data_IF_120162417953
#
_entry.id   IF_120162417953
#
_cell.length_a   1.000
_cell.length_b   1.000
_cell.length_c   1.000
_cell.angle_alpha   90.00
_cell.angle_beta   90.00
_cell.angle_gamma   90.00
#
_symmetry.space_group_name_H-M   'P 1'
#
loop_
_entity.id
_entity.type
_entity.pdbx_description
1 polymer ?
#
# COMPACT_ATOMS: atom_id res chain seq x y z
N UNK A 1 -17.58 10.85 13.15
CA UNK A 1 -18.34 10.28 12.15
C UNK A 1 -17.27 10.57 10.81
N UNK A 2 -17.04 9.99 9.81
CA UNK A 2 -16.15 9.82 8.63
C UNK A 2 -16.84 10.72 7.62
N UNK A 3 -18.17 10.37 7.19
CA UNK A 3 -19.02 10.98 6.10
C UNK A 3 -19.12 12.51 6.34
N UNK A 4 -19.18 12.94 7.74
CA UNK A 4 -19.61 14.22 8.29
C UNK A 4 -18.19 15.24 8.34
N UNK A 5 -16.82 14.14 8.37
CA UNK A 5 -15.69 15.05 8.35
C UNK A 5 -15.44 14.90 6.98
N UNK A 6 -15.46 14.20 6.10
CA UNK A 6 -14.85 13.94 4.98
C UNK A 6 -15.85 15.13 3.90
N UNK A 7 -17.27 15.35 4.24
CA UNK A 7 -18.06 16.86 3.66
C UNK A 7 -17.66 17.90 4.27
N UNK A 8 -16.91 17.96 5.11
CA UNK A 8 -16.06 19.31 5.53
C UNK A 8 -14.81 19.99 4.53
N UNK A 9 -14.10 18.43 4.33
CA UNK A 9 -12.84 18.64 4.07
C UNK A 9 -12.62 18.55 2.69
N UNK A 10 -13.27 17.56 1.91
CA UNK A 10 -13.15 16.83 0.63
C UNK A 10 -13.72 18.41 -0.70
N UNK A 11 -12.78 18.37 -1.66
CA UNK A 11 -12.78 19.15 -2.22
C UNK A 11 -12.63 21.07 -1.57
N UNK A 12 -11.92 20.75 -0.64
CA UNK A 12 -11.64 22.05 0.15
C UNK A 12 -9.87 22.21 0.74
N UNK A 13 -9.23 22.70 -0.15
CA UNK A 13 -8.09 22.45 0.03
C UNK A 13 -6.84 22.92 1.23
N UNK A 14 -7.98 24.09 2.21
CA UNK A 14 -7.67 24.71 3.28
C UNK A 14 -7.91 23.61 4.56
N UNK A 15 -9.02 23.20 4.44
CA UNK A 15 -9.39 22.03 5.55
C UNK A 15 -8.83 20.88 5.26
N UNK A 16 -8.55 20.21 4.34
CA UNK A 16 -7.73 19.45 4.16
C UNK A 16 -6.31 19.56 4.55
N UNK A 17 -5.68 20.60 4.42
CA UNK A 17 -4.78 20.63 5.07
C UNK A 17 -4.15 20.45 6.30
N UNK A 18 -5.72 21.26 7.28
CA UNK A 18 -5.82 21.51 8.45
C UNK A 18 -5.82 20.35 9.05
N UNK A 19 -6.76 19.30 8.90
CA UNK A 19 -6.90 18.13 9.06
C UNK A 19 -5.52 17.00 8.76
N UNK A 20 -4.56 17.07 7.39
CA UNK A 20 -4.03 16.37 7.41
C UNK A 20 -2.84 16.70 8.55
N UNK A 21 -2.72 18.22 9.08
CA UNK A 21 -1.58 18.70 10.02
C UNK A 21 -1.61 17.79 10.92
N UNK A 22 -3.19 17.64 11.45
CA UNK A 22 -2.96 16.94 12.81
C UNK A 22 -3.34 15.65 12.84
N UNK A 23 -3.38 14.90 11.35
CA UNK A 23 -3.99 13.47 11.46
C UNK A 23 -2.58 12.61 11.18
N UNK A 24 -1.68 13.48 10.46
CA UNK A 24 0.04 12.66 10.42
C UNK A 24 0.88 13.00 10.81
N UNK A 25 0.80 13.18 11.97
CA UNK A 25 1.62 13.13 13.54
C UNK A 25 1.49 12.00 14.37
N UNK A 26 -0.43 12.07 14.44
CA UNK A 26 -0.60 10.99 15.22
C UNK A 26 -0.84 9.19 14.54
N UNK A 27 -0.68 9.50 13.09
CA UNK A 27 -0.72 8.26 12.02
C UNK A 27 0.87 7.90 12.18
N UNK A 28 1.97 8.89 12.09
CA UNK A 28 3.36 8.67 12.19
C UNK A 28 3.84 7.73 13.48
N UNK A 29 3.00 8.51 14.35
CA UNK A 29 3.33 8.08 15.78
C UNK A 29 2.54 6.62 16.28
N UNK A 30 1.80 6.20 15.99
CA UNK A 30 0.97 5.21 16.05
C UNK A 30 1.83 3.73 15.12
N UNK A 31 2.19 4.12 13.59
CA UNK A 31 3.37 3.71 12.91
C UNK A 31 4.40 3.18 13.53
N UNK A 32 4.80 4.29 14.19
CA UNK A 32 6.26 3.93 14.89
C UNK A 32 6.32 2.97 16.12
N UNK A 33 5.41 3.62 17.28
CA UNK A 33 4.79 2.15 18.86
C UNK A 33 4.32 0.99 17.72
N UNK A 34 3.39 0.36 16.46
CA UNK A 34 3.66 -0.41 16.19
C UNK A 34 5.04 -1.42 15.91
N UNK A 35 5.51 -0.63 15.16
CA UNK A 35 7.37 -1.10 14.64
C UNK A 35 7.67 -1.42 15.82
N UNK A 36 7.98 -0.84 16.81
CA UNK A 36 8.70 -0.81 18.35
C UNK A 36 7.97 -2.43 19.18
N UNK A 37 6.93 -2.41 19.09
CA UNK A 37 5.84 -3.48 20.02
C UNK A 37 6.54 -4.44 18.95
N UNK A 38 6.40 -4.97 17.30
CA UNK A 38 6.65 -6.28 16.76
C UNK A 38 8.17 -6.11 17.26
N UNK A 39 8.79 -5.29 17.28
CA UNK A 39 10.61 -5.41 17.63
C UNK A 39 10.77 -6.35 19.16
N UNK A 40 10.06 -5.57 20.22
CA UNK A 40 9.78 -5.94 21.35
C UNK A 40 9.58 -7.30 21.68
N UNK A 41 8.39 -7.81 20.41
CA UNK A 41 8.14 -9.19 20.93
C UNK A 41 9.04 -10.49 19.47
N UNK A 42 9.87 -10.16 19.35
CA UNK A 42 11.16 -10.33 18.11
C UNK A 42 9.61 -10.71 16.78
N UNK A 43 9.24 -9.88 16.64
CA UNK A 43 8.51 -10.43 14.93
C UNK A 43 9.67 -10.37 13.85
N UNK A 44 9.66 -11.53 13.10
CA UNK A 44 10.42 -11.59 11.92
C UNK A 44 10.21 -10.41 10.69
N UNK A 45 9.26 -9.83 10.85
CA UNK A 45 8.85 -8.80 9.85
C UNK A 45 7.54 -7.71 10.32
N UNK A 46 7.74 -6.71 10.23
CA UNK A 46 6.82 -5.81 9.71
C UNK A 46 5.81 -4.87 8.39
N UNK A 47 4.77 -5.47 8.37
CA UNK A 47 4.13 -4.76 7.27
C UNK A 47 3.33 -3.59 6.88
N UNK A 48 4.12 -2.38 6.20
CA UNK A 48 3.39 -1.24 6.06
C UNK A 48 2.58 -0.53 4.88
N UNK A 49 1.14 -0.74 4.60
CA UNK A 49 0.39 -0.69 3.71
C UNK A 49 0.53 0.49 3.51
N UNK A 50 0.90 0.73 2.81
CA UNK A 50 1.59 2.42 1.98
C UNK A 50 0.72 2.79 1.04
N UNK A 51 -0.59 3.28 0.53
CA UNK A 51 -0.92 3.55 -0.82
C UNK A 51 -0.23 4.88 -1.41
N UNK A 52 0.47 5.39 -1.01
CA UNK A 52 1.21 6.57 -1.73
C UNK A 52 2.30 6.58 -1.33
N UNK A 53 3.09 5.45 -1.25
CA UNK A 53 4.54 5.12 -0.76
C UNK A 53 5.68 6.06 -1.42
N UNK A 54 5.63 5.55 -2.70
CA UNK A 54 6.34 6.75 -3.57
C UNK A 54 6.06 8.15 -4.11
N UNK A 55 4.53 8.25 -3.69
CA UNK A 55 4.28 9.82 -3.88
C UNK A 55 4.70 10.49 -2.83
N UNK A 56 4.57 10.00 -1.35
CA UNK A 56 5.18 10.99 -0.59
C UNK A 56 6.70 10.76 0.25
N UNK A 57 7.62 9.74 -0.80
CA UNK A 57 8.59 9.53 -0.25
C UNK A 57 8.88 8.64 0.99
N UNK A 58 8.15 8.28 1.45
CA UNK A 58 7.71 7.16 2.35
C UNK A 58 9.06 5.77 2.29
N UNK A 59 9.15 5.84 0.70
CA UNK A 59 10.06 4.77 0.51
C UNK A 59 11.37 4.78 1.41
N UNK A 60 11.59 5.85 1.91
CA UNK A 60 13.06 6.02 2.58
C UNK A 60 12.61 5.52 4.26
N UNK A 61 11.55 4.89 4.79
CA UNK A 61 11.08 4.62 5.99
C UNK A 61 11.34 3.27 5.85
N UNK A 62 11.36 2.75 4.88
CA UNK A 62 11.52 0.87 4.89
C UNK A 62 12.38 0.61 4.21
N UNK A 63 12.90 -0.89 4.71
CA UNK A 63 14.18 -1.27 3.98
C UNK A 63 13.70 -2.35 2.96
N UNK A 64 12.67 -2.50 2.48
CA UNK A 64 12.60 -3.15 1.20
C UNK A 64 10.80 -3.22 0.71
N UNK A 65 10.90 -2.86 -0.32
CA UNK A 65 9.30 -2.32 -1.07
C UNK A 65 8.50 -3.72 -1.87
N UNK A 66 7.61 -3.91 -1.70
CA UNK A 66 6.85 -5.16 -2.23
C UNK A 66 5.49 -4.20 -3.06
N UNK A 67 5.61 -4.22 -4.34
CA UNK A 67 4.76 -3.96 -5.45
C UNK A 67 3.77 -5.23 -5.61
N UNK A 68 2.44 -4.82 -5.55
CA UNK A 68 2.03 -5.65 -5.85
C UNK A 68 0.92 -5.45 -7.56
N UNK A 69 1.51 -6.29 -8.31
CA UNK A 69 0.78 -5.69 -9.72
C UNK A 69 0.04 -6.60 -10.69
N UNK A 70 -0.67 -5.89 -11.43
CA UNK A 70 -1.48 -6.45 -12.63
C UNK A 70 -1.81 -5.55 -13.49
N UNK A 71 -2.16 -6.00 -15.28
CA UNK A 71 -2.13 -5.23 -16.14
C UNK A 71 -3.20 -4.63 -16.00
N UNK A 72 -3.53 -2.94 -16.20
CA UNK A 72 -4.29 -2.08 -15.97
C UNK A 72 -5.52 -2.10 -16.28
N UNK A 73 -5.94 -3.41 -17.17
CA UNK A 73 -7.00 -4.01 -17.86
C UNK A 73 -7.73 -4.47 -16.59
N UNK A 74 -7.19 -5.23 -16.00
CA UNK A 74 -7.61 -6.00 -15.10
C UNK A 74 -7.57 -5.51 -13.90
N UNK A 75 -6.43 -4.06 -13.48
CA UNK A 75 -6.90 -3.61 -12.43
C UNK A 75 -7.82 -2.40 -12.38
N UNK A 76 -8.17 -2.00 -13.68
CA UNK A 76 -9.47 -1.09 -13.77
C UNK A 76 -11.04 -2.15 -13.73
N UNK A 77 -10.80 -2.84 -14.11
CA UNK A 77 -12.29 -3.73 -14.17
C UNK A 77 -12.02 -3.85 -12.91
N UNK A 78 -11.06 -4.15 -11.88
CA UNK A 78 -11.42 -5.02 -10.62
C UNK A 78 -11.87 -3.98 -9.92
N UNK A 79 -11.36 -2.49 -9.65
CA UNK A 79 -11.51 -0.99 -9.04
C UNK A 79 -12.98 -0.74 -9.36
N UNK A 80 -13.51 -0.44 -10.76
CA UNK A 80 -15.11 -0.04 -10.59
C UNK A 80 -16.04 -1.19 -10.32
N UNK A 81 -15.37 -2.64 -9.79
CA UNK A 81 -15.99 -3.61 -9.16
C UNK A 81 -16.73 -2.80 -7.80
N UNK A 82 -15.93 -2.22 -7.06
CA UNK A 82 -15.93 -1.90 -6.31
C UNK A 82 -17.26 -0.87 -5.97
N UNK A 83 -18.28 -1.44 -4.33
CA UNK A 83 -18.79 -0.67 -4.38
C UNK A 83 -18.09 0.86 -4.29
N UNK A 84 -18.88 2.07 -4.89
CA UNK A 84 -19.01 2.90 -4.48
C UNK A 84 -17.94 4.22 -5.73
N UNK A 85 -17.30 2.93 -6.63
CA UNK A 85 -16.29 3.47 -7.79
C UNK A 85 -17.37 3.91 -8.90
N UNK A 86 -16.42 4.63 -9.69
CA UNK A 86 -17.11 5.47 -10.57
C UNK A 86 -15.65 5.71 -11.64
N UNK A 87 -15.81 5.87 -13.06
CA UNK A 87 -14.88 5.92 -13.80
C UNK A 87 -14.43 7.18 -13.31
N UNK A 88 -14.84 8.28 -13.59
CA UNK A 88 -14.34 9.51 -12.90
C UNK A 88 -13.48 9.29 -11.53
N UNK A 89 -14.22 8.79 -10.66
CA UNK A 89 -13.84 8.77 -9.46
C UNK A 89 -11.95 7.92 -9.43
N UNK A 90 -12.36 6.83 -9.74
CA UNK A 90 -11.07 5.69 -10.98
C UNK A 90 -10.05 6.64 -11.18
N UNK A 91 -10.10 7.42 -12.50
CA UNK A 91 -9.39 8.38 -13.00
C UNK A 91 -8.50 9.52 -12.44
N UNK A 92 -9.37 10.23 -11.17
CA UNK A 92 -8.89 10.55 -10.31
C UNK A 92 -7.61 10.10 -9.54
N UNK A 93 -8.50 9.01 -8.99
CA UNK A 93 -6.99 8.06 -7.77
C UNK A 93 -6.05 8.18 -8.65
N UNK A 94 -6.43 7.05 -10.04
CA UNK A 94 -5.13 6.79 -10.89
C UNK A 94 -4.07 8.31 -11.03
N UNK A 95 -4.72 9.64 -11.16
CA UNK A 95 -4.22 10.66 -11.73
C UNK A 95 -3.10 11.00 -10.54
N UNK A 96 -3.62 10.56 -9.25
CA UNK A 96 -2.72 10.93 -7.73
C UNK A 96 -1.58 9.75 -7.50
N UNK A 97 -1.06 8.81 -8.09
CA UNK A 97 -0.16 7.89 -8.64
C UNK A 97 0.47 8.04 -9.54
N UNK A 98 1.94 7.23 -8.73
CA UNK A 98 3.06 6.64 -9.41
C UNK A 98 2.80 5.50 -10.68
N UNK A 99 2.84 6.31 -11.96
CA UNK A 99 2.77 4.64 -12.86
C UNK A 99 2.89 3.59 -12.27
N UNK A 100 2.31 2.40 -12.32
CA UNK A 100 2.69 1.20 -12.27
C UNK A 100 3.78 0.56 -12.98
N UNK A 101 4.46 1.06 -14.10
CA UNK A 101 5.41 0.43 -14.57
C UNK A 101 6.52 0.74 -13.70
N UNK A 102 6.72 2.24 -13.13
CA UNK A 102 7.47 2.82 -12.31
C UNK A 102 7.81 2.45 -11.24
N UNK A 103 6.23 1.87 -10.45
CA UNK A 103 6.60 1.37 -9.48
C UNK A 103 7.11 0.52 -9.53
N UNK A 104 7.22 -0.55 -10.02
CA UNK A 104 7.73 -1.85 -10.47
C UNK A 104 9.14 -1.64 -10.40
N UNK A 105 9.82 -1.13 -11.39
CA UNK A 105 10.94 -0.35 -11.27
C UNK A 105 11.33 -0.22 -10.56
N UNK A 106 11.10 0.31 -9.34
CA UNK A 106 11.38 0.69 -7.62
C UNK A 106 11.71 -0.14 -6.85
N UNK A 107 10.44 -1.32 -7.15
CA UNK A 107 10.38 -2.32 -6.16
C UNK A 107 12.07 -3.34 -5.81
N UNK A 108 11.50 -3.64 -4.89
CA UNK A 108 12.46 -4.89 -4.13
C UNK A 108 11.89 -6.60 -4.43
N UNK A 109 10.62 -6.05 -4.83
CA UNK A 109 9.98 -7.51 -4.93
C UNK A 109 8.45 -6.86 -5.99
N UNK A 110 7.87 -8.36 -6.51
CA UNK A 110 6.52 -7.60 -7.71
C UNK A 110 5.97 -9.11 -7.10
N UNK A 111 4.62 -8.56 -6.83
CA UNK A 111 3.71 -9.85 -6.43
C UNK A 111 2.77 -9.36 -7.67
N UNK A 112 2.78 -10.37 -8.43
CA UNK A 112 1.88 -10.05 -10.10
C UNK A 112 0.71 -11.04 -9.60
N UNK A 113 -0.62 -10.47 -9.84
CA UNK A 113 -2.02 -10.63 -9.71
C UNK A 113 -2.56 -10.77 -11.03
N UNK A 114 -2.14 -10.92 -11.87
CA UNK A 114 -2.83 -11.32 -13.08
C UNK A 114 -3.24 -12.68 -13.25
N UNK A 115 -2.85 -13.42 -12.47
CA UNK A 115 -2.79 -15.20 -12.76
C UNK A 115 -3.69 -15.23 -11.57
N UNK A 116 -3.78 -16.48 -11.33
CA UNK A 116 -4.61 -17.39 -10.11
C UNK A 116 -4.53 -17.03 -8.36
N UNK A 117 -4.80 -16.99 -7.70
CA UNK A 117 -5.00 -16.86 -6.41
C UNK A 117 -3.69 -17.79 -5.79
N UNK A 118 -3.94 -18.77 -6.34
CA UNK A 118 -2.76 -19.82 -5.61
C UNK A 118 -0.97 -19.32 -6.06
N UNK A 119 -1.23 -18.96 -7.01
CA UNK A 119 0.43 -18.25 -7.92
C UNK A 119 0.58 -17.31 -7.28
N UNK A 120 -0.47 -16.31 -6.36
CA UNK A 120 0.05 -15.11 -5.86
C UNK A 120 0.28 -15.47 -4.65
N UNK A 121 -0.26 -16.53 -3.88
CA UNK A 121 0.31 -17.03 -2.66
C UNK A 121 1.72 -17.48 -2.83
N UNK A 122 1.40 -18.07 -3.64
CA UNK A 122 3.05 -18.73 -3.78
C UNK A 122 4.25 -17.85 -3.92
N UNK A 123 3.96 -16.82 -4.50
CA UNK A 123 4.95 -15.47 -4.75
C UNK A 123 4.86 -14.88 -3.08
N UNK A 124 4.03 -14.62 -2.46
CA UNK A 124 3.86 -14.66 -0.97
C UNK A 124 4.60 -14.89 -0.32
N UNK A 125 4.35 -16.84 -0.01
CA UNK A 125 5.21 -17.43 0.63
C UNK A 125 6.76 -17.40 0.26
N UNK A 126 7.13 -17.31 -0.98
CA UNK A 126 8.85 -17.59 -1.47
C UNK A 126 9.30 -15.81 -1.00
N UNK A 127 8.54 -15.10 -1.30
CA UNK A 127 8.92 -13.79 -0.85
C UNK A 127 9.51 -13.67 1.15
N UNK A 128 8.22 -13.91 1.43
CA UNK A 128 8.42 -14.13 3.41
C UNK A 128 9.42 -15.31 3.49
N UNK A 129 9.64 -16.18 2.78
CA UNK A 129 10.32 -17.01 3.12
C UNK A 129 12.57 -16.73 3.17
N UNK A 130 12.20 -15.69 2.13
CA UNK A 130 13.67 -15.38 1.18
C UNK A 130 13.94 -14.15 2.38
N UNK A 131 12.69 -13.04 3.09
CA UNK A 131 12.81 -11.96 3.81
C UNK A 131 13.21 -12.56 5.27
N UNK A 132 13.19 -14.02 5.97
CA UNK A 132 12.95 -14.19 7.02
C UNK A 132 13.95 -15.23 7.36
N UNK A 133 14.44 -15.57 6.30
CA UNK A 133 15.76 -16.92 6.33
C UNK A 133 15.36 -18.12 6.29
N UNK A 134 14.09 -18.43 6.14
CA UNK A 134 13.25 -19.96 6.86
C UNK A 134 13.55 -20.43 5.13
N UNK A 135 14.04 -21.63 4.88
CA UNK A 135 14.02 -22.55 4.25
C UNK A 135 12.82 -23.26 4.30
N UNK A 136 12.34 -22.77 2.85
CA UNK A 136 10.61 -23.63 3.18
C UNK A 136 11.36 -24.99 2.82
N UNK A 137 10.09 -25.63 3.09
CA UNK A 137 10.15 -27.17 3.00
C UNK A 137 10.67 -28.01 1.52
N UNK A 138 10.92 -27.15 0.80
CA UNK A 138 11.14 -27.27 -0.88
C UNK A 138 12.83 -27.25 -1.09
N UNK A 139 13.56 -27.82 -0.29
CA UNK A 139 14.80 -27.68 -1.21
C UNK A 139 15.27 -29.28 -0.81
#
# INVERSE_FOLDING_TARGET
DRARLAAEVVGKPEAMRRLEAVVHPLVREAQQRFIEDARRQDKPLVILDIPLLFETGAEARVEHIIVVSTDADTQRRRVLDRPGMTEAKFDKLLALQVPDAEKRRRADSIIDTSGEFAITRQQVRHIFNRLTGKQGPDA
#
